data_IF_070334283983
#
_entry.id   IF_070334283983
#
_cell.length_a   1.000
_cell.length_b   1.000
_cell.length_c   1.000
_cell.angle_alpha   90.00
_cell.angle_beta   90.00
_cell.angle_gamma   90.00
#
_symmetry.space_group_name_H-M   'P 1'
#
loop_
_entity.id
_entity.type
_entity.pdbx_description
1 polymer ?
#
# COMPACT_ATOMS: atom_id res chain seq x y z
N UNK A 1 -22.83 9.03 -13.25
CA UNK A 1 -22.52 10.84 -12.53
C UNK A 1 -23.84 11.74 -12.27
N UNK A 2 -25.20 10.89 -12.71
CA UNK A 2 -26.07 11.43 -12.53
C UNK A 2 -26.66 11.55 -11.19
N UNK A 3 -26.41 11.09 -10.48
CA UNK A 3 -26.33 11.45 -8.90
C UNK A 3 -27.21 10.14 -8.11
N UNK A 4 -27.81 8.88 -8.57
CA UNK A 4 -28.19 8.07 -7.90
C UNK A 4 -27.38 7.41 -7.39
N UNK A 5 -28.04 6.57 -6.17
CA UNK A 5 -26.84 6.05 -5.07
C UNK A 5 -26.94 4.60 -5.37
N UNK A 6 -26.01 4.03 -4.96
CA UNK A 6 -25.61 2.59 -5.22
C UNK A 6 -25.42 1.78 -4.11
N UNK A 7 -25.40 0.76 -3.94
CA UNK A 7 -24.50 0.40 -2.78
C UNK A 7 -23.50 -0.71 -3.70
N UNK A 8 -22.21 -1.24 -3.52
CA UNK A 8 -21.34 -2.35 -3.99
C UNK A 8 -20.44 -2.90 -2.83
N UNK A 9 -20.56 -4.19 -3.15
CA UNK A 9 -19.63 -5.27 -2.21
C UNK A 9 -21.13 -5.73 -1.38
N UNK A 10 -19.94 -6.00 -0.04
CA UNK A 10 -20.98 -6.80 1.05
C UNK A 10 -20.27 -7.38 1.46
N UNK A 11 -20.08 -7.33 3.25
CA UNK A 11 -19.51 -8.34 4.26
C UNK A 11 -19.66 -9.74 4.13
N UNK A 12 -19.45 -10.03 2.77
CA UNK A 12 -19.44 -11.98 2.39
C UNK A 12 -18.35 -12.66 2.18
N UNK A 13 -18.32 -13.61 2.90
CA UNK A 13 -16.12 -14.63 2.91
C UNK A 13 -16.29 -14.69 1.12
N UNK A 14 -17.66 -14.85 0.53
CA UNK A 14 -16.94 -15.16 -1.21
C UNK A 14 -17.91 -14.33 -1.81
N UNK A 15 -17.32 -13.00 -2.73
CA UNK A 15 -17.69 -12.57 -3.46
C UNK A 15 -17.60 -13.01 -4.95
N UNK A 16 -18.46 -14.05 -5.49
CA UNK A 16 -17.81 -14.79 -6.62
C UNK A 16 -18.85 -14.45 -7.99
N UNK A 17 -19.77 -13.34 -7.77
CA UNK A 17 -20.53 -12.87 -8.95
C UNK A 17 -20.65 -11.65 -9.10
N UNK A 18 -20.71 -11.54 -10.16
CA UNK A 18 -20.66 -9.97 -10.73
C UNK A 18 -19.50 -9.12 -10.80
N UNK A 19 -19.60 -7.82 -10.95
CA UNK A 19 -17.77 -7.14 -11.26
C UNK A 19 -17.69 -6.67 -10.16
N UNK A 20 -15.97 -7.02 -9.60
CA UNK A 20 -16.02 -6.03 -8.50
C UNK A 20 -15.75 -4.21 -8.73
N UNK A 21 -16.83 -3.88 -7.94
CA UNK A 21 -16.92 -2.49 -8.40
C UNK A 21 -16.22 -1.99 -7.02
N UNK A 22 -16.10 -2.69 -6.38
CA UNK A 22 -15.14 -1.64 -5.18
C UNK A 22 -13.93 -1.63 -5.55
N UNK A 23 -13.10 -2.78 -6.33
CA UNK A 23 -11.64 -2.64 -6.64
C UNK A 23 -12.12 -1.26 -7.68
N UNK A 24 -12.75 -1.22 -8.16
CA UNK A 24 -12.63 0.03 -9.45
C UNK A 24 -13.20 1.48 -8.62
N UNK A 25 -13.49 1.42 -7.66
CA UNK A 25 -13.65 2.57 -6.79
C UNK A 25 -12.42 2.66 -6.31
N UNK A 26 -11.79 1.76 -5.91
CA UNK A 26 -10.62 1.88 -4.66
C UNK A 26 -9.46 2.66 -6.06
N UNK A 27 -8.70 3.88 -5.16
CA UNK A 27 -7.69 4.73 -6.08
C UNK A 27 -8.19 5.50 -7.22
N UNK A 28 -9.72 5.76 -7.59
CA UNK A 28 -10.37 6.39 -8.46
C UNK A 28 -10.19 7.76 -8.44
N UNK A 29 -9.44 8.16 -6.68
CA UNK A 29 -9.54 9.41 -6.58
C UNK A 29 -11.01 10.46 -6.80
N UNK A 30 -12.18 9.44 -6.20
CA UNK A 30 -13.58 9.73 -6.61
C UNK A 30 -14.05 10.31 -8.26
N UNK A 31 -13.35 10.51 -9.06
CA UNK A 31 -13.57 10.42 -10.43
C UNK A 31 -14.57 9.44 -11.31
N UNK A 32 -14.90 8.80 -10.24
CA UNK A 32 -15.77 7.71 -10.97
C UNK A 32 -16.97 7.51 -9.86
N UNK A 33 -16.56 7.85 -8.75
CA UNK A 33 -18.04 8.05 -8.04
C UNK A 33 -17.63 8.80 -6.57
N UNK A 34 -18.70 9.57 -5.78
CA UNK A 34 -18.49 9.98 -4.67
C UNK A 34 -19.28 8.32 -3.70
N UNK A 35 -17.66 8.39 -2.65
CA UNK A 35 -18.15 7.40 -1.56
C UNK A 35 -18.50 8.10 -0.77
N UNK A 36 -19.84 7.87 -0.26
CA UNK A 36 -20.64 8.22 0.99
C UNK A 36 -20.50 7.14 2.47
N UNK A 37 -20.77 5.73 2.68
CA UNK A 37 -20.18 4.83 3.41
C UNK A 37 -19.64 3.68 2.71
N UNK A 38 -18.41 3.15 3.74
CA UNK A 38 -17.45 2.63 3.51
C UNK A 38 -17.41 1.67 4.34
N UNK A 39 -17.57 0.13 4.02
CA UNK A 39 -17.16 -0.93 5.31
C UNK A 39 -15.80 -1.94 4.69
N UNK A 40 -15.20 -1.25 5.46
CA UNK A 40 -13.57 -2.07 5.74
C UNK A 40 -13.45 -3.01 6.67
N UNK A 41 -12.72 -4.13 6.48
CA UNK A 41 -12.07 -5.52 6.97
C UNK A 41 -11.36 -5.11 7.79
N UNK A 42 -11.48 -4.77 9.39
CA UNK A 42 -9.97 -4.90 10.14
C UNK A 42 -9.59 -5.99 10.50
N UNK A 43 -8.31 -6.35 10.92
CA UNK A 43 -7.30 -6.99 11.48
C UNK A 43 -7.60 -6.93 13.81
N UNK A 44 -7.27 -7.98 14.01
CA UNK A 44 -7.58 -8.05 15.54
C UNK A 44 -6.32 -6.68 15.41
N UNK A 45 -6.82 -5.90 16.94
CA UNK A 45 -5.13 -5.54 17.08
C UNK A 45 -4.09 -5.88 17.98
N UNK A 46 -2.93 -6.32 17.66
CA UNK A 46 -1.84 -7.02 17.77
C UNK A 46 -1.63 -6.68 19.48
N UNK A 47 -0.85 -7.70 20.00
CA UNK A 47 -0.59 -7.79 21.54
C UNK A 47 1.01 -6.72 21.37
N UNK A 48 1.75 -7.06 20.61
CA UNK A 48 2.58 -6.36 20.71
C UNK A 48 3.03 -6.12 18.94
N UNK A 49 4.42 -5.32 18.99
CA UNK A 49 4.99 -5.65 17.43
C UNK A 49 6.49 -5.02 17.92
N UNK A 50 7.38 -5.73 17.14
CA UNK A 50 8.78 -5.22 17.19
C UNK A 50 9.05 -4.96 15.37
N UNK A 51 10.22 -3.84 15.37
CA UNK A 51 10.84 -3.61 14.37
C UNK A 51 12.36 -4.03 14.63
N UNK A 52 12.54 -4.86 13.63
CA UNK A 52 14.05 -5.11 13.28
C UNK A 52 14.71 -4.80 12.19
N UNK A 53 16.15 -4.89 12.33
CA UNK A 53 17.12 -3.98 11.21
C UNK A 53 17.82 -4.80 10.58
N UNK A 54 18.45 -5.30 9.42
CA UNK A 54 19.17 -6.04 8.91
C UNK A 54 19.40 -5.98 7.77
N UNK A 55 20.57 -6.49 6.73
CA UNK A 55 21.04 -6.69 5.40
C UNK A 55 20.37 -7.72 4.83
N UNK A 56 19.38 -7.94 4.81
CA UNK A 56 18.12 -9.15 4.22
C UNK A 56 17.26 -9.01 3.08
N UNK A 57 17.43 -9.54 2.10
CA UNK A 57 16.82 -10.05 0.86
C UNK A 57 15.33 -10.17 1.22
N UNK A 58 14.54 -9.56 0.63
CA UNK A 58 12.66 -9.34 1.12
C UNK A 58 11.98 -10.95 0.85
N UNK A 59 13.15 -11.94 0.19
CA UNK A 59 12.46 -12.99 0.18
C UNK A 59 13.15 -14.47 1.22
N UNK A 60 14.31 -14.46 1.76
CA UNK A 60 14.72 -14.24 3.19
C UNK A 60 14.01 -13.98 4.53
N UNK A 61 13.50 -12.98 4.28
CA UNK A 61 12.78 -12.41 5.54
C UNK A 61 11.42 -13.33 5.21
N UNK A 62 10.56 -13.10 3.86
CA UNK A 62 9.43 -13.81 3.70
C UNK A 62 9.58 -15.82 4.17
N UNK A 63 10.52 -16.18 4.18
CA UNK A 63 10.54 -17.72 4.68
C UNK A 63 10.57 -18.03 5.93
N UNK A 64 11.17 -16.73 7.07
CA UNK A 64 10.86 -17.23 8.25
C UNK A 64 9.76 -16.31 8.64
N UNK A 65 9.56 -15.09 8.36
CA UNK A 65 8.31 -14.53 8.84
C UNK A 65 7.46 -14.65 8.25
N UNK A 66 5.98 -14.94 8.74
CA UNK A 66 5.14 -15.33 8.26
C UNK A 66 3.79 -13.64 8.32
N UNK A 67 4.16 -13.30 7.15
CA UNK A 67 3.41 -11.97 6.81
C UNK A 67 3.58 -10.87 7.66
N UNK A 68 5.02 -10.27 7.34
CA UNK A 68 5.39 -9.53 8.43
C UNK A 68 4.38 -8.02 7.90
N UNK A 69 4.07 -6.92 8.94
CA UNK A 69 3.28 -6.36 9.14
C UNK A 69 3.93 -4.93 7.97
N UNK A 70 5.00 -5.16 8.21
CA UNK A 70 5.96 -4.21 7.08
C UNK A 70 7.28 -4.28 6.46
N UNK A 71 7.71 -4.32 5.63
CA UNK A 71 9.05 -4.54 5.20
C UNK A 71 9.68 -3.34 4.50
N UNK A 72 10.51 -2.64 5.07
CA UNK A 72 10.73 -1.32 4.39
C UNK A 72 12.33 -1.58 4.01
N UNK A 73 12.62 -0.58 3.15
CA UNK A 73 14.34 -0.59 2.54
C UNK A 73 14.95 0.90 2.18
N UNK A 74 15.97 1.24 2.65
CA UNK A 74 16.54 2.48 2.50
C UNK A 74 18.13 2.71 1.45
N UNK A 75 18.33 1.55 1.03
CA UNK A 75 19.05 1.18 -0.22
C UNK A 75 20.49 0.88 0.55
N UNK A 76 20.33 0.26 1.83
CA UNK A 76 21.40 -0.45 2.36
C UNK A 76 20.52 -1.33 3.26
N UNK A 77 19.66 -1.18 3.94
CA UNK A 77 19.69 -1.93 5.22
C UNK A 77 18.04 -1.99 4.81
N UNK A 78 17.25 -3.50 5.48
CA UNK A 78 16.12 -3.94 5.49
C UNK A 78 15.80 -3.94 6.69
N UNK A 79 14.28 -3.52 7.23
CA UNK A 79 13.46 -2.79 8.06
C UNK A 79 12.35 -3.31 8.45
N UNK A 80 12.11 -4.44 8.99
CA UNK A 80 10.88 -5.62 9.10
C UNK A 80 10.12 -5.23 10.61
N UNK A 81 8.81 -4.87 10.35
CA UNK A 81 7.99 -4.71 11.32
C UNK A 81 7.33 -6.68 11.37
N UNK A 82 7.18 -6.78 12.67
CA UNK A 82 6.48 -7.93 12.72
C UNK A 82 5.62 -7.72 13.87
N UNK A 83 4.15 -8.08 13.87
CA UNK A 83 3.49 -7.63 14.96
C UNK A 83 2.44 -9.60 15.01
N UNK A 84 1.90 -9.05 16.59
CA UNK A 84 1.24 -10.40 16.67
C UNK A 84 1.15 -10.67 18.52
N UNK A 85 1.06 -12.30 18.61
CA UNK A 85 1.12 -12.69 20.16
C UNK A 85 2.52 -12.88 20.36
N UNK A 86 2.59 -12.77 20.81
CA UNK A 86 3.88 -12.75 21.91
C UNK A 86 4.65 -14.19 21.65
N UNK A 87 4.46 -15.33 21.95
CA UNK A 87 4.83 -16.74 21.31
C UNK A 87 5.60 -16.42 19.82
N UNK A 88 4.95 -15.80 18.93
CA UNK A 88 4.92 -15.82 17.32
C UNK A 88 6.20 -14.88 17.43
N UNK A 89 5.91 -13.71 18.14
CA UNK A 89 7.09 -12.41 17.51
C UNK A 89 8.46 -13.42 18.30
N UNK A 90 8.21 -13.56 19.57
CA UNK A 90 9.63 -14.41 19.82
C UNK A 90 10.01 -15.19 18.93
N UNK A 91 9.00 -15.95 18.39
CA UNK A 91 10.60 -17.39 17.21
C UNK A 91 10.38 -16.42 16.03
N UNK A 92 10.18 -16.04 16.06
CA UNK A 92 9.94 -15.22 14.03
C UNK A 92 11.20 -14.17 14.56
N UNK A 93 11.19 -13.43 15.11
CA UNK A 93 12.46 -12.56 15.59
C UNK A 93 13.80 -13.28 16.02
N UNK A 94 13.53 -14.14 16.61
CA UNK A 94 14.92 -15.22 16.77
C UNK A 94 15.46 -16.27 15.60
N UNK A 95 14.35 -16.22 14.32
CA UNK A 95 14.59 -16.83 13.44
C UNK A 95 15.67 -15.98 12.61
N UNK A 96 14.79 -14.40 12.62
CA UNK A 96 15.53 -13.08 11.82
C UNK A 96 16.72 -13.08 12.32
N UNK A 97 17.21 -12.87 13.33
CA UNK A 97 18.06 -12.59 14.38
C UNK A 97 19.47 -13.55 14.37
N UNK A 98 18.91 -14.29 13.95
CA UNK A 98 20.30 -15.92 13.83
C UNK A 98 20.25 -15.42 12.17
N UNK A 99 19.96 -14.82 11.45
CA UNK A 99 19.99 -14.16 9.37
C UNK A 99 20.71 -13.07 10.11
N UNK A 100 21.01 -12.34 10.89
CA UNK A 100 22.05 -10.97 11.51
C UNK A 100 21.24 -9.61 11.37
N UNK A 101 19.90 -10.43 11.57
CA UNK A 101 19.36 -8.79 11.96
C UNK A 101 19.17 -8.61 12.90
N UNK A 102 19.08 -7.56 13.83
CA UNK A 102 18.99 -7.12 14.75
C UNK A 102 17.51 -6.02 15.50
N UNK A 103 17.01 -6.27 16.96
CA UNK A 103 15.39 -5.65 17.04
C UNK A 103 16.58 -4.14 17.21
N UNK A 104 15.18 -3.05 17.01
CA UNK A 104 15.75 -2.05 16.54
C UNK A 104 14.99 -1.38 18.43
N UNK A 105 15.82 -0.74 19.17
CA UNK A 105 15.65 -0.19 20.38
C UNK A 105 14.55 1.16 20.55
N UNK A 106 14.61 1.59 19.12
CA UNK A 106 13.78 2.79 18.13
C UNK A 106 13.08 2.43 17.26
N UNK A 107 12.00 2.74 16.93
CA UNK A 107 11.44 2.60 15.73
C UNK A 107 11.75 3.25 15.01
N UNK A 108 11.81 3.02 13.19
CA UNK A 108 12.17 3.89 12.58
C UNK A 108 10.95 5.26 12.31
N UNK A 109 11.71 6.45 11.97
CA UNK A 109 10.53 7.46 11.89
C UNK A 109 10.40 7.41 10.15
N UNK A 110 9.09 6.64 9.44
CA UNK A 110 8.49 6.99 8.34
C UNK A 110 8.01 8.17 8.02
N UNK A 111 8.44 8.84 6.53
CA UNK A 111 8.39 9.91 5.72
C UNK A 111 7.21 9.67 5.39
N UNK A 112 6.62 11.11 4.72
CA UNK A 112 5.20 10.48 4.21
C UNK A 112 5.17 10.14 2.81
N UNK A 113 4.09 9.12 2.48
CA UNK A 113 4.02 8.55 1.16
C UNK A 113 4.42 9.45 0.02
N UNK A 114 4.75 9.44 -0.93
CA UNK A 114 5.24 9.77 -2.04
C UNK A 114 4.98 8.85 -3.46
N UNK A 115 4.25 9.93 -3.99
CA UNK A 115 4.05 9.36 -5.60
C UNK A 115 5.17 9.97 -6.62
N UNK A 116 5.43 8.72 -7.55
CA UNK A 116 5.96 9.54 -8.83
C UNK A 116 7.47 8.01 -9.12
N UNK A 117 7.59 8.39 -10.12
CA UNK A 117 9.48 7.91 -10.36
C UNK A 117 9.75 7.37 -9.07
N UNK A 118 10.36 5.92 -9.35
CA UNK A 118 11.32 5.25 -8.30
C UNK A 118 12.47 5.91 -8.06
N UNK A 119 13.31 6.76 -6.94
CA UNK A 119 14.38 6.99 -7.01
C UNK A 119 15.32 5.87 -6.71
N UNK A 120 16.27 5.37 -7.54
CA UNK A 120 17.51 4.55 -7.21
C UNK A 120 18.64 5.24 -5.95
N UNK A 121 18.13 6.19 -4.95
CA UNK A 121 18.47 6.87 -3.73
C UNK A 121 17.38 6.79 -2.90
N UNK A 122 17.39 6.68 -2.22
CA UNK A 122 16.47 6.14 -0.63
C UNK A 122 16.94 6.71 0.51
N UNK A 123 18.54 7.54 0.28
CA UNK A 123 19.29 8.27 1.69
C UNK A 123 18.59 8.91 2.65
N UNK A 124 17.16 9.58 2.07
CA UNK A 124 16.08 9.96 3.07
C UNK A 124 14.39 9.73 2.84
N UNK A 125 14.85 7.80 2.73
CA UNK A 125 13.50 7.81 2.78
C UNK A 125 13.58 6.35 2.76
N UNK A 126 12.65 5.56 2.46
CA UNK A 126 11.86 3.92 2.51
C UNK A 126 11.10 3.25 1.27
N UNK A 127 11.70 2.24 0.50
CA UNK A 127 10.59 1.91 -0.01
C UNK A 127 10.34 0.71 0.38
N UNK A 128 8.83 0.37 0.35
CA UNK A 128 8.03 -0.78 0.83
C UNK A 128 8.45 -1.83 0.21
N UNK A 129 9.25 -2.69 0.20
CA UNK A 129 9.21 -3.93 -0.53
C UNK A 129 8.06 -4.76 -0.85
N UNK A 130 6.86 -4.99 0.37
CA UNK A 130 5.60 -5.61 -0.15
C UNK A 130 4.35 -4.79 -0.93
N UNK A 131 4.70 -3.30 -0.93
CA UNK A 131 3.57 -2.34 -1.78
C UNK A 131 3.78 -1.88 -2.65
N UNK A 132 5.27 -1.94 -2.83
CA UNK A 132 6.02 -0.85 -4.20
C UNK A 132 6.22 0.97 -3.65
N UNK A 133 5.29 1.48 -2.28
CA UNK A 133 4.94 2.36 -1.90
C UNK A 133 6.48 3.08 -1.42
N UNK A 134 6.41 4.26 -1.83
CA UNK A 134 7.89 5.35 -1.63
C UNK A 134 7.60 6.40 -0.56
N UNK A 135 8.03 6.19 0.47
CA UNK A 135 8.15 7.30 1.40
C UNK A 135 9.78 8.07 1.40
N UNK A 136 9.16 9.22 1.44
CA UNK A 136 10.36 10.32 1.58
C UNK A 136 9.91 11.53 2.08
N UNK A 137 10.69 12.58 2.38
CA UNK A 137 10.35 13.82 2.52
C UNK A 137 10.29 14.75 1.38
N UNK A 138 11.51 14.35 -0.09
CA UNK A 138 11.63 14.28 -1.02
C UNK A 138 10.74 14.45 -2.10
N UNK A 139 10.05 15.67 -2.59
CA UNK A 139 8.89 15.18 -3.38
C UNK A 139 9.97 14.62 -5.04
N UNK A 140 9.20 13.25 -5.50
CA UNK A 140 9.40 12.37 -6.41
C UNK A 140 8.70 12.89 -7.81
N UNK A 141 9.26 12.92 -8.74
CA UNK A 141 9.40 13.59 -10.28
C UNK A 141 7.74 12.72 -10.66
N UNK A 142 7.24 13.45 -11.45
CA UNK A 142 5.59 13.29 -11.92
C UNK A 142 5.67 11.97 -13.21
N UNK A 143 5.16 10.72 -12.83
CA UNK A 143 5.35 9.44 -13.84
C UNK A 143 4.82 10.28 -14.92
N UNK A 144 5.56 10.31 -16.21
CA UNK A 144 5.24 10.82 -17.36
C UNK A 144 4.30 9.57 -17.92
N UNK A 145 3.15 9.47 -18.19
CA UNK A 145 2.02 8.29 -18.62
C UNK A 145 2.32 8.86 -19.99
N UNK A 146 1.68 7.46 -20.82
CA UNK A 146 1.82 7.52 -22.11
C UNK A 146 0.50 7.60 -22.73
N UNK A 147 0.25 8.13 -24.41
CA UNK A 147 -0.62 8.27 -24.48
C UNK A 147 -1.71 7.79 -24.49
N UNK A 148 -1.38 6.05 -24.79
CA UNK A 148 -2.34 5.11 -25.32
C UNK A 148 -2.73 4.95 -24.02
N UNK A 149 -2.37 5.02 -22.62
CA UNK A 149 -3.06 5.29 -20.84
C UNK A 149 -3.47 6.13 -21.32
N UNK A 150 -3.77 7.74 -21.29
CA UNK A 150 -4.64 8.61 -21.09
C UNK A 150 -5.60 8.37 -21.61
N UNK A 151 -5.58 8.01 -23.28
CA UNK A 151 -6.62 8.01 -24.39
C UNK A 151 -7.28 6.60 -23.74
N UNK A 152 -7.32 5.31 -22.82
CA UNK A 152 -8.14 4.36 -22.51
C UNK A 152 -8.52 4.82 -21.09
N UNK A 153 -7.98 5.53 -20.38
CA UNK A 153 -8.40 6.51 -18.78
C UNK A 153 -9.68 7.23 -18.79
N UNK A 154 -9.47 8.21 -19.92
CA UNK A 154 -10.23 8.77 -20.48
C UNK A 154 -11.74 8.39 -21.00
N UNK A 155 -11.64 7.27 -22.18
CA UNK A 155 -12.82 6.47 -22.18
C UNK A 155 -13.28 5.91 -21.33
N UNK A 156 -12.69 4.97 -20.57
CA UNK A 156 -13.68 4.62 -19.03
C UNK A 156 -14.00 5.97 -18.48
N UNK A 157 -13.36 7.27 -18.21
CA UNK A 157 -14.47 8.13 -17.33
C UNK A 157 -15.85 8.88 -18.31
N UNK A 158 -15.17 9.11 -19.39
CA UNK A 158 -16.43 9.08 -20.62
C UNK A 158 -17.44 8.27 -19.90
N UNK A 159 -17.40 6.99 -19.91
CA UNK A 159 -18.21 6.19 -19.74
C UNK A 159 -19.03 6.07 -18.10
N UNK A 160 -18.48 6.63 -17.30
CA UNK A 160 -18.80 6.85 -15.84
C UNK A 160 -19.31 8.01 -15.45
N UNK A 161 -18.64 9.38 -15.94
CA UNK A 161 -18.57 10.93 -15.99
C UNK A 161 -18.66 11.22 -17.48
N UNK A 162 -19.51 11.39 -18.07
CA UNK A 162 -19.84 12.17 -19.20
C UNK A 162 -19.72 13.64 -19.32
N UNK A 163 -20.35 13.82 -17.98
CA UNK A 163 -20.04 15.07 -18.26
C UNK A 163 -19.08 15.86 -17.11
N UNK A 164 -18.08 15.07 -16.68
CA UNK A 164 -17.36 15.80 -15.98
C UNK A 164 -17.37 16.34 -14.59
N UNK A 165 -18.33 15.85 -14.08
CA UNK A 165 -18.65 16.41 -13.10
C UNK A 165 -18.05 15.90 -11.34
N UNK A 166 -17.54 14.96 -11.45
CA UNK A 166 -16.74 13.93 -10.07
C UNK A 166 -15.35 14.46 -10.07
N UNK A 167 -15.05 14.85 -9.06
CA UNK A 167 -13.99 15.63 -8.74
C UNK A 167 -13.06 16.38 -9.77
N UNK A 168 -13.42 17.47 -9.90
CA UNK A 168 -13.02 18.33 -11.39
C UNK A 168 -11.67 18.86 -10.96
N UNK A 169 -10.69 18.80 -11.94
CA UNK A 169 -9.23 18.99 -11.79
C UNK A 169 -8.56 17.31 -11.28
N UNK A 170 -8.87 15.98 -11.13
CA UNK A 170 -8.55 15.33 -10.15
C UNK A 170 -8.23 14.56 -11.62
N UNK A 171 -7.32 13.76 -11.74
CA UNK A 171 -6.53 12.45 -12.92
C UNK A 171 -5.87 11.06 -11.91
N UNK A 172 -6.74 9.87 -12.17
CA UNK A 172 -6.38 8.78 -11.64
C UNK A 172 -5.09 8.51 -11.82
N UNK A 173 -3.90 9.20 -12.79
CA UNK A 173 -2.84 9.07 -13.47
C UNK A 173 -1.92 10.54 -13.40
#
# INVERSE_FOLDING_TARGET
ADGEQFVAGGPTVKNVTGYDICRLLVSSLGTLALMGVVTLRTRPKPEMGVWLKGELLLEEILRYCYRPASVLHDGHNTFVLIEGYEKDLQKESASLEKLGMSVMEIDPIIPPLVKGVLQENLSDGFLDLQTGAVYSNTPQEKIEISEGVKLLSDRIKNNFDPTGRLNPGRRPY
#
